data_IF_392384893897
#
_entry.id   IF_392384893897
#
_cell.length_a   1.000
_cell.length_b   1.000
_cell.length_c   1.000
_cell.angle_alpha   90.00
_cell.angle_beta   90.00
_cell.angle_gamma   90.00
#
_symmetry.space_group_name_H-M   'P 1'
#
loop_
_entity.id
_entity.type
_entity.pdbx_description
1 polymer ?
#
# COMPACT_ATOMS: atom_id res chain seq x y z
N UNK A 1 -2.24 21.77 -23.10
CA UNK A 1 -2.37 20.54 -22.17
C UNK A 1 -0.58 20.40 -21.84
N UNK A 2 -0.43 20.97 -20.51
CA UNK A 2 0.88 20.47 -20.45
C UNK A 2 1.09 18.98 -19.67
N UNK A 3 1.96 18.42 -20.54
CA UNK A 3 2.46 16.78 -19.84
C UNK A 3 3.15 17.03 -18.28
N UNK A 4 2.56 16.79 -17.32
CA UNK A 4 3.27 16.30 -15.92
C UNK A 4 3.60 15.06 -15.54
N UNK A 5 4.15 15.10 -14.68
CA UNK A 5 4.62 14.10 -14.06
C UNK A 5 3.79 13.74 -12.41
N UNK A 6 2.65 12.94 -12.14
CA UNK A 6 2.03 12.79 -10.79
C UNK A 6 2.17 11.14 -10.40
N UNK A 7 1.77 11.60 -9.35
CA UNK A 7 1.67 10.35 -8.42
C UNK A 7 -0.14 10.16 -7.65
N UNK A 8 -0.19 8.31 -8.26
CA UNK A 8 -1.71 8.40 -7.81
C UNK A 8 -1.92 8.24 -6.23
N UNK A 9 -3.01 8.65 -5.45
CA UNK A 9 -3.35 9.13 -4.25
C UNK A 9 -4.29 8.02 -3.85
N UNK A 10 -5.29 8.23 -5.19
CA UNK A 10 -6.58 7.50 -4.33
C UNK A 10 -7.38 6.63 -5.97
N UNK A 11 -8.01 5.69 -6.30
CA UNK A 11 -8.63 5.03 -7.31
C UNK A 11 -10.00 4.40 -6.62
N UNK A 12 -10.96 5.03 -7.51
CA UNK A 12 -12.31 4.81 -7.41
C UNK A 12 -12.97 3.87 -8.49
N UNK A 13 -13.44 2.71 -8.72
CA UNK A 13 -14.49 2.88 -10.04
C UNK A 13 -13.52 3.20 -11.70
N UNK A 14 -12.64 3.39 -12.05
CA UNK A 14 -11.55 3.84 -13.00
C UNK A 14 -11.44 5.23 -12.95
N UNK A 15 -11.65 5.99 -11.69
CA UNK A 15 -11.38 7.57 -11.69
C UNK A 15 -10.37 7.51 -10.62
N UNK A 16 -9.17 8.46 -10.82
CA UNK A 16 -8.16 8.10 -10.23
C UNK A 16 -7.70 9.73 -9.28
N UNK A 17 -7.57 9.87 -8.58
CA UNK A 17 -6.69 11.63 -7.65
C UNK A 17 -5.85 10.97 -7.35
N UNK A 18 -4.59 12.02 -8.61
CA UNK A 18 -3.05 12.27 -8.99
C UNK A 18 -2.84 13.68 -8.17
N UNK A 19 -1.30 13.72 -7.97
CA UNK A 19 -1.42 15.02 -7.35
C UNK A 19 0.46 15.25 -7.87
N UNK A 20 0.07 16.31 -8.18
CA UNK A 20 1.85 16.35 -9.08
C UNK A 20 2.69 17.30 -7.55
N UNK A 21 2.28 17.15 -6.43
CA UNK A 21 2.75 17.94 -5.70
C UNK A 21 2.37 19.34 -4.99
N UNK A 22 1.69 20.02 -5.95
CA UNK A 22 1.16 21.41 -5.56
C UNK A 22 0.20 20.87 -5.73
N UNK A 23 -0.50 20.54 -6.50
CA UNK A 23 -2.25 19.78 -7.11
C UNK A 23 -2.58 18.92 -6.96
N UNK A 24 -3.88 18.53 -6.64
CA UNK A 24 -4.59 17.26 -6.50
C UNK A 24 -5.71 17.14 -7.57
N UNK A 25 -6.21 16.20 -8.60
CA UNK A 25 -7.00 16.28 -9.68
C UNK A 25 -7.30 14.98 -9.68
N UNK A 26 -9.05 15.07 -9.91
CA UNK A 26 -9.18 13.87 -10.88
C UNK A 26 -8.56 13.61 -12.06
N UNK A 27 -8.76 12.27 -12.47
CA UNK A 27 -7.62 11.57 -13.66
C UNK A 27 -8.85 10.55 -14.30
N UNK A 28 -8.48 10.49 -15.84
CA UNK A 28 -8.64 8.91 -15.89
C UNK A 28 -7.69 8.30 -16.70
N UNK A 29 -7.48 7.00 -17.39
CA UNK A 29 -6.50 6.77 -18.05
C UNK A 29 -6.91 7.17 -19.57
N UNK A 30 -6.40 7.15 -20.20
CA UNK A 30 -6.32 8.09 -21.89
C UNK A 30 -6.86 7.08 -22.52
N UNK A 31 -7.54 6.67 -23.87
CA UNK A 31 -7.86 6.06 -24.70
C UNK A 31 -7.33 4.70 -24.77
N UNK A 32 -6.07 5.42 -25.76
CA UNK A 32 -4.74 4.97 -26.26
C UNK A 32 -4.09 3.97 -25.28
N UNK A 33 -4.23 4.48 -23.95
CA UNK A 33 -3.87 3.95 -22.70
C UNK A 33 -4.45 2.38 -22.27
N UNK A 34 -5.65 2.63 -22.31
CA UNK A 34 -6.91 1.77 -21.93
C UNK A 34 -6.76 0.37 -22.89
N UNK A 35 -6.57 0.76 -24.20
CA UNK A 35 -6.48 0.08 -25.72
C UNK A 35 -4.96 -0.65 -25.53
N UNK A 36 -4.20 -0.57 -24.95
CA UNK A 36 -2.71 -1.47 -25.08
C UNK A 36 -2.50 -1.39 -23.51
N UNK A 37 -3.44 -2.07 -22.47
CA UNK A 37 -3.68 -2.72 -21.39
C UNK A 37 -3.95 -3.99 -21.78
N UNK A 38 -2.96 -5.20 -21.41
CA UNK A 38 -3.64 -6.46 -21.81
C UNK A 38 -3.95 -6.85 -20.26
N UNK A 39 -3.55 -6.42 -18.53
CA UNK A 39 -4.01 -7.07 -17.18
C UNK A 39 -4.52 -5.97 -16.86
N UNK A 40 -5.33 -6.70 -15.74
CA UNK A 40 -6.25 -5.51 -14.98
C UNK A 40 -4.48 -4.66 -13.70
N UNK A 41 -3.81 -5.65 -13.83
CA UNK A 41 -2.20 -5.09 -12.98
C UNK A 41 -1.46 -3.97 -13.91
N UNK A 42 -1.89 -4.40 -14.93
CA UNK A 42 -1.27 -2.61 -15.92
C UNK A 42 -2.35 -1.69 -15.83
N UNK A 43 -3.04 -1.06 -15.22
CA UNK A 43 -4.06 0.35 -14.71
C UNK A 43 -3.02 0.79 -13.57
N UNK A 44 -3.02 2.24 -13.72
CA UNK A 44 -2.82 2.50 -12.40
C UNK A 44 -3.69 2.24 -11.20
N UNK A 45 -2.52 2.33 -10.05
CA UNK A 45 -2.96 2.00 -8.84
C UNK A 45 -2.36 3.38 -8.17
N UNK A 46 -2.67 2.99 -6.38
CA UNK A 46 -2.29 3.62 -5.85
C UNK A 46 -0.98 3.28 -5.32
N UNK A 47 -0.09 5.04 -5.54
CA UNK A 47 1.18 4.70 -5.11
C UNK A 47 2.01 5.30 -6.60
N UNK A 48 1.35 5.08 -7.44
CA UNK A 48 2.13 4.70 -9.00
C UNK A 48 1.97 5.90 -9.36
N UNK A 49 3.70 6.45 -10.15
CA UNK A 49 4.01 7.23 -10.77
C UNK A 49 3.10 7.23 -12.06
N UNK A 50 2.85 8.17 -12.81
CA UNK A 50 2.10 8.44 -13.97
C UNK A 50 2.71 10.14 -14.74
N UNK A 51 2.43 10.13 -16.45
CA UNK A 51 2.23 10.82 -16.68
C UNK A 51 1.20 11.15 -16.53
N UNK A 52 0.29 12.86 -17.23
CA UNK A 52 -1.07 13.14 -17.28
C UNK A 52 -1.24 14.34 -18.00
N UNK A 53 -1.80 14.41 -19.11
CA UNK A 53 -2.25 15.46 -19.76
C UNK A 53 -3.12 16.07 -18.72
N UNK A 54 -2.28 17.65 -18.35
CA UNK A 54 -3.54 18.48 -17.31
C UNK A 54 -3.75 19.47 -17.82
N UNK A 55 -5.26 19.60 -17.64
CA UNK A 55 -6.10 20.99 -18.46
C UNK A 55 -6.09 21.99 -17.79
N UNK A 56 -5.84 23.45 -18.65
CA UNK A 56 -6.17 24.58 -17.90
C UNK A 56 -7.65 24.48 -17.74
N UNK A 57 -7.76 24.85 -16.07
CA UNK A 57 -9.50 25.14 -15.72
C UNK A 57 -9.56 24.01 -15.05
N UNK A 58 -10.78 23.52 -14.98
CA UNK A 58 -11.19 22.50 -14.26
C UNK A 58 -11.80 20.93 -14.73
N UNK A 59 -11.11 20.79 -15.87
CA UNK A 59 -11.24 19.39 -16.28
C UNK A 59 -10.37 17.98 -15.62
N UNK A 60 -11.17 17.16 -15.65
CA UNK A 60 -9.97 15.66 -15.44
C UNK A 60 -8.94 15.51 -16.09
N UNK A 61 -8.11 15.49 -15.55
CA UNK A 61 -6.12 15.09 -16.17
C UNK A 61 -6.82 14.18 -16.67
N UNK A 62 -5.29 13.46 -18.01
CA UNK A 62 -5.89 12.14 -18.65
C UNK A 62 -4.41 11.54 -18.49
N UNK A 63 -4.71 10.54 -18.13
CA UNK A 63 -3.06 9.64 -17.51
C UNK A 63 -2.48 8.94 -18.72
N UNK A 64 -1.69 9.32 -19.49
CA UNK A 64 -1.12 8.80 -20.70
C UNK A 64 -0.06 7.63 -20.40
N UNK A 65 0.41 7.66 -19.42
CA UNK A 65 1.60 6.58 -19.29
C UNK A 65 1.79 6.18 -17.91
N UNK A 66 2.40 5.17 -17.38
CA UNK A 66 2.60 4.54 -16.14
C UNK A 66 4.40 4.36 -15.98
N UNK A 67 4.84 4.61 -14.94
CA UNK A 67 6.33 4.54 -14.82
C UNK A 67 6.14 3.11 -14.33
N UNK A 68 7.58 2.57 -14.85
CA UNK A 68 7.89 1.19 -14.43
C UNK A 68 8.17 1.12 -12.88
N UNK A 69 7.14 0.45 -11.37
CA UNK A 69 6.88 -0.10 -10.42
C UNK A 69 8.05 -0.78 -9.67
N UNK A 70 8.71 0.23 -8.65
CA UNK A 70 9.82 -0.31 -7.59
C UNK A 70 9.53 -1.68 -6.58
N UNK A 71 8.06 -1.30 -6.19
CA UNK A 71 7.61 -2.45 -5.41
C UNK A 71 6.07 -2.61 -5.53
N UNK A 72 5.56 -3.68 -5.70
CA UNK A 72 4.21 -3.72 -5.91
C UNK A 72 3.31 -5.27 -4.89
N UNK A 73 2.26 -4.21 -4.17
CA UNK A 73 1.19 -5.31 -3.16
C UNK A 73 0.53 -5.65 -4.12
N UNK A 74 -0.06 -6.94 -4.68
CA UNK A 74 -1.02 -7.67 -5.21
C UNK A 74 -1.57 -8.23 -4.12
N UNK A 75 -2.86 -8.34 -4.25
CA UNK A 75 -3.94 -8.88 -3.43
C UNK A 75 -4.87 -9.82 -5.07
N UNK A 76 -4.60 -11.30 -4.10
CA UNK A 76 -5.67 -11.98 -5.31
C UNK A 76 -7.31 -11.92 -5.00
N UNK A 77 -7.92 -11.76 -5.74
CA UNK A 77 -9.00 -11.50 -5.29
C UNK A 77 -9.67 -12.92 -5.20
N UNK A 78 -10.66 -13.11 -4.08
CA UNK A 78 -11.44 -14.33 -3.28
C UNK A 78 -12.60 -14.16 -4.79
N UNK A 79 -12.58 -15.79 -5.48
CA UNK A 79 -13.86 -15.64 -6.51
C UNK A 79 -13.57 -16.27 -7.88
N UNK A 80 -14.21 -16.58 -8.74
CA UNK A 80 -13.81 -17.79 -9.96
C UNK A 80 -12.67 -17.41 -11.05
N UNK A 81 -11.86 -16.45 -10.31
CA UNK A 81 -11.05 -15.73 -11.08
C UNK A 81 -10.21 -15.46 -10.75
N UNK A 82 -8.99 -16.24 -10.86
CA UNK A 82 -7.53 -15.88 -9.93
C UNK A 82 -6.95 -13.92 -10.88
N UNK A 83 -8.12 -12.92 -10.66
CA UNK A 83 -7.51 -11.68 -11.09
C UNK A 83 -6.43 -11.46 -9.59
N UNK A 84 -5.53 -10.88 -10.27
CA UNK A 84 -4.87 -10.11 -9.53
C UNK A 84 -4.74 -8.90 -9.32
N UNK A 85 -4.60 -7.93 -8.25
CA UNK A 85 -5.45 -6.92 -8.43
C UNK A 85 -4.28 -6.34 -7.61
N UNK A 86 -3.52 -4.98 -8.40
CA UNK A 86 -2.83 -4.10 -7.32
C UNK A 86 -3.21 -3.17 -6.65
N UNK A 87 -3.08 -3.53 -5.67
CA UNK A 87 -3.53 -2.59 -3.88
C UNK A 87 -3.00 -1.45 -4.13
N UNK A 88 -1.11 -1.48 -4.05
CA UNK A 88 -0.70 -0.35 -3.99
C UNK A 88 0.86 -0.59 -4.22
N UNK A 89 1.70 0.46 -5.29
CA UNK A 89 2.80 0.59 -5.85
C UNK A 89 3.81 1.65 -5.71
N UNK A 90 4.85 1.03 -5.49
CA UNK A 90 5.97 2.04 -4.95
C UNK A 90 6.25 2.28 -3.75
N UNK A 91 6.07 1.32 -2.86
CA UNK A 91 5.80 1.01 -1.52
C UNK A 91 7.09 1.32 -0.66
N UNK A 92 7.83 1.74 0.52
CA UNK A 92 8.88 1.67 0.73
C UNK A 92 8.99 0.73 1.66
N UNK A 93 7.90 0.85 2.92
CA UNK A 93 7.69 0.17 4.31
C UNK A 93 5.84 -0.23 4.58
N UNK A 94 5.83 -1.55 4.80
CA UNK A 94 4.68 -2.17 4.86
C UNK A 94 4.59 -2.41 6.32
N UNK A 95 3.48 -1.83 7.13
CA UNK A 95 3.30 -2.08 8.47
C UNK A 95 2.16 -3.66 8.37
N UNK A 96 2.66 -4.14 9.42
CA UNK A 96 1.83 -5.69 9.64
C UNK A 96 1.79 -5.45 10.46
N UNK A 97 0.09 -5.11 10.94
CA UNK A 97 -0.78 -4.40 12.43
C UNK A 97 -1.26 -5.82 12.70
N UNK A 98 -1.04 -6.37 13.97
CA UNK A 98 -1.47 -7.86 14.66
C UNK A 98 -1.90 -7.17 16.01
N UNK A 99 -2.73 -7.32 16.94
CA UNK A 99 -3.70 -7.32 18.29
C UNK A 99 -3.12 -8.53 19.28
N UNK A 100 -2.52 -7.57 20.20
CA UNK A 100 -2.01 -8.66 21.56
C UNK A 100 -3.51 -8.90 22.38
N UNK A 101 -4.31 -9.30 21.83
CA UNK A 101 -5.36 -10.23 22.26
C UNK A 101 -5.48 -11.49 21.69
N UNK A 102 -6.67 -12.40 21.75
CA UNK A 102 -7.26 -13.55 21.03
C UNK A 102 -6.83 -13.44 19.89
N UNK A 103 -6.54 -12.49 18.80
CA UNK A 103 -6.45 -12.48 17.20
C UNK A 103 -4.79 -12.54 17.02
N UNK A 104 -3.72 -12.72 18.35
CA UNK A 104 -2.64 -13.15 18.24
C UNK A 104 -2.12 -15.01 17.11
N UNK A 105 -1.93 -14.28 16.53
CA UNK A 105 -1.08 -14.90 15.43
C UNK A 105 0.08 -15.40 14.57
N UNK A 106 0.68 -16.08 15.09
CA UNK A 106 2.29 -15.95 14.43
C UNK A 106 2.34 -16.71 12.66
N UNK A 107 1.25 -17.51 12.56
CA UNK A 107 1.23 -18.26 11.12
C UNK A 107 0.98 -17.17 10.09
N UNK A 108 -0.03 -16.31 10.68
CA UNK A 108 -0.42 -15.36 9.82
C UNK A 108 -0.04 -14.37 9.10
N UNK A 109 1.07 -13.44 10.77
CA UNK A 109 2.27 -12.82 10.52
C UNK A 109 2.99 -13.48 9.68
N UNK A 110 3.41 -15.13 9.71
CA UNK A 110 5.04 -15.21 8.44
C UNK A 110 3.74 -15.12 6.97
N UNK A 111 2.75 -15.00 6.78
CA UNK A 111 1.67 -15.27 5.94
C UNK A 111 2.26 -13.90 5.13
N UNK A 112 2.14 -12.55 6.05
CA UNK A 112 1.56 -11.55 5.52
C UNK A 112 3.60 -11.03 5.34
N UNK A 113 4.79 -11.30 6.58
CA UNK A 113 5.56 -11.35 6.03
C UNK A 113 6.20 -11.51 4.51
N UNK A 114 5.87 -12.98 4.23
CA UNK A 114 6.27 -13.59 2.60
C UNK A 114 5.30 -12.22 0.98
N UNK A 115 4.01 -11.49 2.18
CA UNK A 115 3.63 -10.85 0.99
C UNK A 115 4.45 -10.02 0.96
N UNK A 116 5.05 -9.01 1.93
CA UNK A 116 5.40 -8.18 2.05
C UNK A 116 6.72 -8.33 1.62
N UNK A 117 7.71 -9.34 1.50
CA UNK A 117 8.62 -9.94 1.00
C UNK A 117 8.65 -9.63 -0.79
N UNK A 118 7.80 -10.76 -0.78
CA UNK A 118 7.33 -10.45 -2.59
C UNK A 118 7.20 -9.19 -3.41
N UNK A 119 6.45 -8.15 -2.54
CA UNK A 119 6.13 -6.83 -2.84
C UNK A 119 7.25 -6.12 -3.08
N UNK A 120 8.62 -6.25 -2.70
CA UNK A 120 9.83 -5.70 -2.68
C UNK A 120 9.72 -4.15 -1.47
N UNK A 121 8.96 -4.15 -0.03
CA UNK A 121 8.55 -3.40 0.54
C UNK A 121 9.19 -4.14 1.88
N UNK A 122 9.95 -3.16 3.03
CA UNK A 122 10.48 -2.94 4.03
C UNK A 122 9.32 -3.88 5.00
N UNK A 123 9.26 -4.91 5.63
CA UNK A 123 8.57 -4.99 6.55
C UNK A 123 8.64 -4.34 7.96
N UNK A 124 7.66 -3.88 8.45
CA UNK A 124 8.05 -3.47 10.29
C UNK A 124 6.26 -4.32 10.59
N UNK A 125 6.46 -4.80 11.85
CA UNK A 125 5.76 -5.77 12.73
C UNK A 125 4.85 -4.66 13.85
N UNK A 126 4.02 -3.89 13.85
CA UNK A 126 3.23 -3.35 14.76
C UNK A 126 2.07 -4.32 15.59
N UNK A 127 2.52 -4.15 16.82
CA UNK A 127 1.45 -4.92 17.61
C UNK A 127 0.93 -4.01 18.47
N UNK A 128 -0.42 -4.03 17.86
CA UNK A 128 -1.30 -3.04 18.71
C UNK A 128 -1.93 -3.96 19.78
N UNK A 129 -2.86 -2.53 20.82
CA UNK A 129 -3.35 -2.92 21.86
C UNK A 129 -2.44 -3.85 23.24
N UNK A 130 -1.44 -3.18 23.36
CA UNK A 130 -0.58 -3.75 24.05
C UNK A 130 -0.82 -3.40 25.71
N UNK A 131 -2.16 -2.49 25.58
CA UNK A 131 -2.87 -2.36 27.34
C UNK A 131 -3.39 -3.87 27.46
N UNK A 132 -4.11 -4.73 26.54
CA UNK A 132 -4.60 -5.93 26.83
C UNK A 132 -3.73 -7.28 26.86
N UNK A 133 -2.34 -6.71 26.99
CA UNK A 133 -1.30 -8.03 26.98
C UNK A 133 -0.61 -8.14 28.37
N UNK A 134 -0.66 -8.95 29.03
CA UNK A 134 -0.08 -9.25 30.35
C UNK A 134 2.05 -9.13 30.46
N UNK A 135 1.87 -10.16 29.45
CA UNK A 135 3.35 -9.94 28.87
C UNK A 135 3.59 -9.85 27.51
N UNK A 136 4.16 -8.45 27.28
CA UNK A 136 4.11 -7.86 25.54
C UNK A 136 5.78 -7.84 25.65
N UNK A 137 6.69 -8.38 26.67
CA UNK A 137 7.92 -8.62 25.98
C UNK A 137 8.46 -9.87 25.55
N UNK A 138 7.48 -11.09 26.10
CA UNK A 138 7.35 -12.32 25.50
C UNK A 138 6.78 -12.42 24.22
N UNK A 139 5.77 -11.89 23.86
CA UNK A 139 5.17 -11.37 22.54
C UNK A 139 6.12 -10.72 21.61
N UNK A 140 6.98 -10.00 21.86
CA UNK A 140 7.49 -9.50 21.14
C UNK A 140 9.04 -10.56 20.78
N UNK A 141 9.65 -11.23 21.64
CA UNK A 141 10.78 -12.05 21.27
C UNK A 141 9.80 -13.29 20.37
N UNK A 142 8.73 -13.64 20.70
CA UNK A 142 7.82 -14.76 20.00
C UNK A 142 8.00 -13.98 18.57
N UNK A 143 7.87 -13.25 18.31
CA UNK A 143 7.60 -12.33 16.66
C UNK A 143 9.35 -12.03 16.32
N UNK A 144 9.82 -11.89 16.59
CA UNK A 144 11.41 -11.44 16.68
C UNK A 144 11.94 -12.58 16.04
N UNK A 145 11.60 -13.85 16.46
CA UNK A 145 12.16 -15.28 16.24
C UNK A 145 11.68 -15.79 15.30
N UNK A 146 10.50 -15.44 14.98
CA UNK A 146 9.54 -15.98 13.56
C UNK A 146 9.82 -15.07 12.58
N UNK A 147 10.62 -13.85 13.28
CA UNK A 147 10.67 -12.85 11.65
C UNK A 147 12.27 -11.99 11.85
N UNK A 148 13.12 -12.98 11.93
CA UNK A 148 14.58 -12.06 12.33
C UNK A 148 14.99 -11.10 11.38
N UNK A 149 15.25 -9.79 11.91
CA UNK A 149 15.87 -8.82 11.35
C UNK A 149 14.69 -8.03 10.89
N UNK A 150 13.55 -8.35 11.67
CA UNK A 150 12.27 -7.23 11.08
C UNK A 150 11.95 -6.24 12.37
N UNK A 151 12.08 -4.97 12.02
CA UNK A 151 11.46 -4.04 13.14
C UNK A 151 10.01 -4.75 14.17
N UNK A 152 10.01 -4.60 15.29
CA UNK A 152 8.51 -4.89 15.85
C UNK A 152 8.19 -3.41 16.98
N UNK A 153 6.96 -3.02 16.96
CA UNK A 153 7.09 -1.54 17.48
C UNK A 153 5.75 -2.30 18.14
N UNK A 154 5.12 -2.26 19.96
CA UNK A 154 4.14 -2.42 20.52
C UNK A 154 3.72 -1.11 20.84
N UNK A 155 2.40 -0.97 20.57
CA UNK A 155 1.78 0.46 20.95
C UNK A 155 0.25 0.17 21.11
N UNK A 156 -0.10 0.98 22.42
CA UNK A 156 -1.48 1.16 22.79
C UNK A 156 -2.05 2.43 22.47
N UNK A 157 -3.35 2.79 22.25
CA UNK A 157 -3.84 3.98 21.89
C UNK A 157 -4.61 4.46 23.06
N UNK A 158 -4.28 3.38 24.45
CA UNK A 158 -4.70 4.03 25.31
C UNK A 158 -3.24 4.69 26.29
N UNK A 159 -2.49 4.39 25.54
CA UNK A 159 -0.71 5.08 26.27
C UNK A 159 -0.74 6.98 25.95
N UNK A 160 -0.87 7.58 27.06
CA UNK A 160 -0.90 8.84 26.57
C UNK A 160 0.17 9.35 26.56
N UNK A 161 1.30 8.34 26.18
CA UNK A 161 2.87 8.48 26.10
C UNK A 161 3.64 7.99 24.32
N UNK A 162 2.46 7.40 23.97
CA UNK A 162 3.16 7.84 22.17
C UNK A 162 3.46 8.89 21.56
N UNK A 163 4.38 9.57 22.66
CA UNK A 163 5.00 10.30 21.79
C UNK A 163 5.99 9.66 21.14
N UNK A 164 5.78 10.13 19.37
CA UNK A 164 6.61 9.95 18.63
C UNK A 164 8.18 9.70 18.93
N UNK A 165 8.75 9.06 18.97
CA UNK A 165 10.58 8.34 18.79
C UNK A 165 10.62 8.37 16.96
#
# INVERSE_FOLDING_TARGET
MNELRARVIAQEKGLYKISNGTEVRTAVVSGKYRYGVQTVSDYPAVGDYVIAEWPEGDGNAVITRLFPRRSCFIRKSAGTGNREQVVAANIDTVFICMSLNKNFNIRRLERYLSIAYDSGAAPVVVLTKSDLCSDVESKILEVQNAAPGVDVLAVSLLDEDTGAV
#
